data_IF_223370832265
#
_entry.id   IF_223370832265
#
_cell.length_a   1.000
_cell.length_b   1.000
_cell.length_c   1.000
_cell.angle_alpha   90.00
_cell.angle_beta   90.00
_cell.angle_gamma   90.00
#
_symmetry.space_group_name_H-M   'P 1'
#
loop_
_entity.id
_entity.type
_entity.pdbx_description
1 polymer ?
#
# COMPACT_ATOMS: atom_id res chain seq x y z
N UNK A 1 49.05 -12.11 -65.13
CA UNK A 1 49.17 -11.94 -63.56
C UNK A 1 47.77 -11.06 -62.60
N UNK A 2 46.89 -10.81 -62.42
CA UNK A 2 46.85 -11.14 -61.17
C UNK A 2 47.03 -10.38 -60.08
N UNK A 3 45.96 -9.95 -59.48
CA UNK A 3 45.37 -10.17 -58.31
C UNK A 3 46.03 -9.82 -57.09
N UNK A 4 45.31 -8.95 -55.91
CA UNK A 4 45.78 -8.47 -54.82
C UNK A 4 46.80 -6.88 -55.15
N UNK A 5 45.77 -6.24 -53.98
CA UNK A 5 45.51 -6.14 -53.11
C UNK A 5 44.61 -4.65 -53.25
N UNK A 6 43.03 -5.15 -53.77
CA UNK A 6 41.83 -3.98 -53.02
C UNK A 6 42.03 -3.98 -51.21
N UNK A 7 42.55 -2.54 -50.70
CA UNK A 7 42.51 -2.89 -49.56
C UNK A 7 41.40 -1.16 -49.04
N UNK A 8 40.38 -1.67 -49.27
CA UNK A 8 39.45 -1.60 -48.11
C UNK A 8 39.65 0.47 -47.69
N UNK A 9 38.36 0.94 -48.68
CA UNK A 9 37.99 2.01 -48.47
C UNK A 9 36.59 2.32 -49.11
N UNK A 10 36.01 0.87 -48.83
CA UNK A 10 34.47 0.64 -48.93
C UNK A 10 34.33 2.22 -47.06
N UNK A 11 34.22 2.98 -47.70
CA UNK A 11 33.82 3.91 -46.29
C UNK A 11 31.82 3.36 -47.04
N UNK A 12 32.25 2.90 -45.69
CA UNK A 12 31.11 2.16 -45.18
C UNK A 12 30.28 3.32 -44.76
N UNK A 13 29.07 4.26 -45.82
CA UNK A 13 28.62 5.67 -45.26
C UNK A 13 27.48 4.30 -44.38
N UNK A 14 27.41 3.58 -43.17
CA UNK A 14 26.68 3.56 -42.32
C UNK A 14 26.09 4.44 -42.25
N UNK A 15 24.75 4.93 -42.24
CA UNK A 15 23.89 6.04 -41.86
C UNK A 15 23.12 5.18 -40.58
N UNK A 16 23.91 5.93 -39.62
CA UNK A 16 23.78 5.59 -38.16
C UNK A 16 22.11 5.77 -38.28
N UNK A 17 21.22 4.48 -37.70
CA UNK A 17 20.16 4.74 -37.93
C UNK A 17 20.02 4.92 -35.91
N UNK A 18 18.99 5.36 -35.98
CA UNK A 18 17.93 6.37 -34.95
C UNK A 18 17.65 5.37 -34.08
N UNK A 19 18.71 4.85 -33.05
CA UNK A 19 18.59 4.15 -31.83
C UNK A 19 16.98 4.17 -31.12
N UNK A 20 16.83 3.56 -30.33
CA UNK A 20 15.41 3.32 -29.33
C UNK A 20 15.55 5.23 -28.41
N UNK A 21 14.82 5.28 -28.45
CA UNK A 21 14.65 6.77 -27.74
C UNK A 21 14.61 7.80 -28.69
N UNK A 22 14.78 8.10 -30.26
CA UNK A 22 15.60 9.06 -30.85
C UNK A 22 14.91 8.71 -32.51
N UNK A 23 14.43 9.79 -32.82
CA UNK A 23 13.51 10.08 -34.14
C UNK A 23 14.40 10.56 -35.16
N UNK A 24 14.27 10.53 -36.42
CA UNK A 24 14.79 11.05 -37.47
C UNK A 24 13.97 12.66 -37.74
N UNK A 25 15.00 13.78 -37.18
CA UNK A 25 14.63 15.14 -37.81
C UNK A 25 14.56 15.68 -38.88
N UNK A 26 15.78 15.52 -39.79
CA UNK A 26 16.16 15.83 -40.75
C UNK A 26 17.06 15.41 -41.64
N UNK A 27 17.69 15.14 -42.97
CA UNK A 27 18.72 14.83 -44.05
C UNK A 27 19.49 16.05 -43.60
N UNK A 28 20.76 15.85 -43.68
CA UNK A 28 22.08 16.62 -44.11
C UNK A 28 22.12 16.02 -45.80
N UNK A 29 23.03 17.11 -46.42
CA UNK A 29 23.46 17.26 -48.11
C UNK A 29 24.74 16.29 -48.07
N UNK A 30 24.85 15.22 -47.06
CA UNK A 30 26.05 14.50 -47.36
C UNK A 30 25.94 12.43 -46.63
N UNK A 31 24.07 12.46 -46.56
CA UNK A 31 23.79 11.48 -46.44
C UNK A 31 23.95 10.70 -44.75
N UNK A 32 23.91 11.35 -43.50
CA UNK A 32 23.96 11.47 -42.06
C UNK A 32 22.71 11.77 -41.52
N UNK A 33 22.08 10.92 -40.83
CA UNK A 33 20.62 11.21 -40.35
C UNK A 33 20.89 12.31 -38.99
N UNK A 34 19.95 12.95 -38.93
CA UNK A 34 19.90 13.60 -38.19
C UNK A 34 19.12 13.06 -36.80
N UNK A 35 19.96 12.70 -35.83
CA UNK A 35 18.82 12.37 -34.89
C UNK A 35 18.71 12.82 -33.68
N UNK A 36 17.46 13.47 -33.32
CA UNK A 36 16.90 14.24 -32.35
C UNK A 36 15.94 13.26 -31.12
N UNK A 37 16.41 13.60 -29.77
CA UNK A 37 15.70 12.97 -28.56
C UNK A 37 13.98 12.88 -28.62
N UNK A 38 13.54 11.37 -28.64
CA UNK A 38 11.81 11.67 -28.77
C UNK A 38 11.32 12.53 -27.70
N UNK A 39 11.08 13.66 -28.20
CA UNK A 39 9.86 14.58 -27.06
C UNK A 39 9.25 13.82 -26.16
N UNK A 40 9.11 13.96 -24.73
CA UNK A 40 8.23 13.89 -23.76
C UNK A 40 6.40 13.56 -24.38
N UNK A 41 6.06 12.71 -24.14
CA UNK A 41 4.96 12.11 -24.18
C UNK A 41 4.80 11.80 -25.97
N UNK A 42 5.57 11.80 -26.43
CA UNK A 42 5.54 10.27 -27.49
C UNK A 42 6.99 9.46 -27.36
N UNK A 43 7.10 8.61 -27.84
CA UNK A 43 7.36 7.05 -27.87
C UNK A 43 8.27 6.81 -29.03
N UNK A 44 9.54 6.73 -29.45
CA UNK A 44 10.24 6.15 -30.64
C UNK A 44 10.47 4.82 -30.27
N UNK A 45 10.61 3.83 -31.11
CA UNK A 45 10.86 2.49 -30.95
C UNK A 45 11.92 1.81 -31.29
N UNK A 46 13.08 2.62 -32.43
CA UNK A 46 13.78 2.93 -32.59
C UNK A 46 13.87 1.67 -33.66
N UNK A 47 14.62 1.70 -35.12
CA UNK A 47 14.50 1.31 -36.25
C UNK A 47 15.09 -0.68 -36.23
N UNK A 48 14.93 -1.34 -36.64
CA UNK A 48 15.95 -2.68 -36.87
C UNK A 48 16.66 -2.70 -38.28
N UNK A 49 17.57 -3.08 -38.53
CA UNK A 49 18.99 -3.11 -39.06
C UNK A 49 18.79 -2.02 -40.58
N UNK A 50 17.91 -2.11 -41.07
CA UNK A 50 17.45 -2.19 -42.77
C UNK A 50 16.67 -0.76 -43.08
N UNK A 51 16.87 0.54 -42.28
CA UNK A 51 15.84 1.46 -43.15
C UNK A 51 17.13 2.97 -42.93
N UNK A 52 17.10 3.38 -44.23
CA UNK A 52 18.50 4.23 -44.72
C UNK A 52 17.75 5.69 -45.23
N UNK A 53 16.65 6.37 -44.77
CA UNK A 53 16.34 7.65 -44.89
C UNK A 53 15.02 8.20 -44.34
N UNK A 54 15.05 9.74 -44.27
CA UNK A 54 14.26 10.32 -43.68
C UNK A 54 13.05 10.77 -44.31
N UNK A 55 12.98 9.69 -45.81
CA UNK A 55 11.64 10.56 -46.79
C UNK A 55 10.11 10.33 -46.00
N UNK A 56 9.58 11.28 -46.23
CA UNK A 56 8.42 11.22 -46.44
C UNK A 56 7.80 11.36 -47.86
N UNK A 57 7.30 10.59 -47.69
CA UNK A 57 5.88 10.03 -48.80
C UNK A 57 5.45 8.87 -49.50
N UNK A 58 4.67 8.30 -49.33
CA UNK A 58 4.38 6.92 -50.33
C UNK A 58 4.47 5.79 -49.68
N UNK A 59 4.11 5.36 -48.72
CA UNK A 59 3.87 3.57 -48.52
C UNK A 59 5.00 2.60 -48.57
N UNK A 60 5.34 2.56 -46.93
CA UNK A 60 6.50 1.30 -46.71
C UNK A 60 7.81 1.44 -46.55
N UNK A 61 7.85 2.21 -45.75
CA UNK A 61 9.48 2.19 -44.73
C UNK A 61 8.72 2.49 -43.76
N UNK A 62 9.44 2.04 -42.39
CA UNK A 62 9.17 1.90 -41.39
C UNK A 62 10.04 3.03 -40.80
N UNK A 63 10.13 4.62 -41.15
CA UNK A 63 10.83 5.67 -40.74
C UNK A 63 10.20 6.06 -39.32
N UNK A 64 11.22 5.27 -38.03
CA UNK A 64 10.63 5.28 -36.74
C UNK A 64 9.46 6.78 -36.15
N UNK A 65 8.12 6.99 -36.31
CA UNK A 65 7.76 8.18 -36.22
C UNK A 65 7.67 8.23 -34.83
N UNK A 66 7.72 9.68 -34.15
CA UNK A 66 7.48 9.98 -32.98
C UNK A 66 6.11 9.56 -32.66
N UNK A 67 5.30 8.93 -32.16
CA UNK A 67 4.35 8.48 -31.71
C UNK A 67 3.89 9.16 -30.80
N UNK A 68 2.36 9.53 -30.66
CA UNK A 68 1.64 10.12 -29.33
C UNK A 68 1.84 8.82 -28.45
N UNK A 69 1.88 9.07 -26.77
CA UNK A 69 1.86 7.93 -26.08
C UNK A 69 0.11 7.76 -26.22
N UNK A 70 -0.42 6.76 -26.14
CA UNK A 70 -1.86 6.58 -26.29
C UNK A 70 -2.37 7.15 -24.69
N UNK A 71 -3.95 7.25 -24.66
CA UNK A 71 -4.14 8.16 -22.98
C UNK A 71 -4.18 6.73 -22.55
N UNK A 72 -3.62 6.85 -21.35
CA UNK A 72 -3.71 6.13 -19.90
C UNK A 72 -2.34 5.64 -19.93
N UNK A 73 -1.36 6.58 -20.94
CA UNK A 73 0.52 6.29 -20.78
C UNK A 73 0.96 7.69 -20.82
N UNK A 74 1.95 7.33 -20.50
CA UNK A 74 2.92 8.76 -20.69
C UNK A 74 4.78 8.08 -20.90
N UNK A 75 5.21 9.28 -21.57
CA UNK A 75 6.55 8.81 -21.71
C UNK A 75 7.18 10.13 -21.71
N UNK A 76 8.56 9.92 -20.86
CA UNK A 76 9.81 10.99 -20.21
C UNK A 76 10.72 10.91 -22.04
N UNK A 77 11.06 12.20 -21.50
CA UNK A 77 12.22 12.40 -23.42
C UNK A 77 13.35 11.15 -23.29
N UNK A 78 13.25 10.54 -24.68
CA UNK A 78 13.77 9.68 -24.90
C UNK A 78 13.91 8.18 -24.91
N UNK A 79 12.35 8.57 -24.47
CA UNK A 79 10.90 7.16 -24.78
C UNK A 79 11.21 6.18 -25.88
N UNK A 80 11.09 4.53 -25.76
CA UNK A 80 11.60 3.95 -26.77
C UNK A 80 9.67 3.13 -26.63
N UNK A 81 9.27 3.58 -25.67
CA UNK A 81 7.86 2.92 -25.20
C UNK A 81 6.85 3.92 -24.59
N UNK A 82 6.08 3.75 -24.30
CA UNK A 82 5.20 4.20 -23.30
C UNK A 82 4.70 3.50 -21.84
N UNK A 83 4.92 3.90 -20.77
CA UNK A 83 4.64 3.03 -19.47
C UNK A 83 3.45 3.15 -18.59
N UNK A 84 2.51 2.88 -18.39
CA UNK A 84 1.01 2.99 -18.46
C UNK A 84 1.18 3.74 -16.56
N UNK A 85 0.33 4.12 -16.56
CA UNK A 85 -0.46 5.29 -15.31
C UNK A 85 -0.12 4.45 -14.40
N UNK A 86 -0.32 4.66 -13.35
CA UNK A 86 -0.38 3.71 -11.96
C UNK A 86 -1.99 4.38 -11.61
N UNK A 87 -2.38 2.65 -11.01
CA UNK A 87 -3.46 3.22 -10.34
C UNK A 87 -3.77 4.57 -9.70
N UNK A 88 -5.13 5.54 -9.29
CA UNK A 88 -5.38 6.49 -9.08
C UNK A 88 -4.79 7.76 -10.04
N UNK A 89 -4.08 7.23 -11.28
CA UNK A 89 -3.59 8.58 -12.36
C UNK A 89 -3.98 8.16 -13.37
N UNK A 90 -4.29 9.18 -14.48
CA UNK A 90 -4.41 8.83 -15.66
C UNK A 90 -3.73 9.91 -16.26
N UNK A 91 -3.55 9.91 -18.54
CA UNK A 91 -3.28 10.78 -18.97
C UNK A 91 -4.25 10.93 -19.99
N UNK A 92 -4.02 11.92 -20.75
CA UNK A 92 -4.61 12.03 -22.37
C UNK A 92 -3.65 11.58 -23.47
N UNK A 93 -4.12 11.80 -24.73
CA UNK A 93 -3.13 11.34 -25.87
C UNK A 93 -1.78 12.37 -25.50
N UNK A 94 -0.82 11.73 -25.76
CA UNK A 94 0.15 12.69 -25.53
C UNK A 94 1.16 12.98 -24.77
N UNK A 95 0.58 12.37 -23.28
CA UNK A 95 0.91 13.47 -22.17
C UNK A 95 2.65 12.30 -22.00
N UNK A 96 3.04 13.77 -21.31
CA UNK A 96 4.48 13.55 -20.71
C UNK A 96 4.42 12.53 -19.25
N UNK A 97 3.31 13.07 -18.86
CA UNK A 97 3.26 12.86 -16.98
C UNK A 97 1.72 11.82 -16.70
N UNK A 98 1.41 11.94 -15.92
CA UNK A 98 0.50 11.01 -15.34
C UNK A 98 -0.13 12.13 -14.27
N UNK A 99 -1.76 12.72 -14.76
CA UNK A 99 -2.37 13.15 -13.39
C UNK A 99 -2.95 12.86 -12.39
N UNK A 100 -2.90 12.92 -10.67
CA UNK A 100 -3.67 12.73 -10.38
C UNK A 100 -5.63 12.47 -10.69
N UNK A 101 -6.27 11.84 -10.09
CA UNK A 101 -7.62 11.97 -10.09
C UNK A 101 -8.09 12.68 -9.32
N UNK A 102 -9.16 13.88 -9.56
CA UNK A 102 -9.93 14.48 -8.83
C UNK A 102 -10.23 13.59 -7.92
N UNK A 103 -10.50 14.52 -6.59
CA UNK A 103 -11.70 13.88 -5.54
C UNK A 103 -12.72 13.09 -5.97
N UNK A 104 -13.16 12.03 -5.20
CA UNK A 104 -14.14 11.12 -5.69
C UNK A 104 -14.65 10.61 -6.77
N UNK A 105 -13.07 10.44 -7.82
CA UNK A 105 -13.07 9.54 -8.81
C UNK A 105 -11.57 8.59 -8.64
N UNK A 106 -11.39 7.59 -9.38
CA UNK A 106 -10.36 6.47 -9.52
C UNK A 106 -10.14 6.33 -10.78
N UNK A 107 -8.81 6.10 -11.21
CA UNK A 107 -8.79 4.99 -12.70
C UNK A 107 -7.76 4.16 -12.13
N UNK A 108 -8.10 2.87 -12.64
CA UNK A 108 -7.06 1.93 -13.27
C UNK A 108 -6.03 1.77 -13.64
N UNK A 109 -5.19 1.23 -13.59
CA UNK A 109 -3.86 1.09 -14.28
C UNK A 109 -4.00 1.27 -15.82
N UNK A 110 -3.81 2.11 -16.50
CA UNK A 110 -3.49 2.38 -17.92
C UNK A 110 -4.85 2.89 -18.10
N UNK A 111 -5.49 3.83 -17.66
CA UNK A 111 -6.74 4.21 -17.84
C UNK A 111 -6.49 5.85 -18.60
N UNK A 112 -7.42 5.93 -19.22
CA UNK A 112 -7.34 7.46 -19.84
C UNK A 112 -8.46 8.25 -18.97
N UNK A 113 -9.63 8.20 -18.22
CA UNK A 113 -10.07 8.68 -17.57
C UNK A 113 -9.97 7.95 -16.11
N UNK A 114 -10.35 9.23 -15.39
CA UNK A 114 -10.89 8.62 -13.65
C UNK A 114 -12.44 8.55 -13.82
N UNK A 115 -12.86 7.53 -13.43
CA UNK A 115 -14.23 7.15 -12.94
C UNK A 115 -14.50 7.16 -11.84
N UNK A 116 -15.78 7.27 -11.44
CA UNK A 116 -16.40 7.90 -10.04
C UNK A 116 -16.45 6.74 -9.52
N UNK A 117 -15.78 6.80 -8.03
CA UNK A 117 -16.13 5.89 -7.33
C UNK A 117 -17.46 4.92 -6.89
N UNK A 118 -17.60 3.69 -6.37
CA UNK A 118 -18.77 3.14 -5.73
C UNK A 118 -19.00 3.85 -4.29
N UNK A 119 -20.01 3.85 -3.47
CA UNK A 119 -20.74 4.51 -2.31
C UNK A 119 -21.76 3.27 -1.82
N UNK A 120 -21.41 3.35 -0.88
CA UNK A 120 -22.00 2.42 -0.08
C UNK A 120 -23.65 2.47 0.06
N UNK A 121 -24.24 1.71 -0.07
CA UNK A 121 -25.82 1.30 -0.28
C UNK A 121 -26.41 0.43 0.50
N UNK A 122 -27.60 0.84 1.35
CA UNK A 122 -28.15 0.01 2.49
C UNK A 122 -29.22 -1.08 1.56
N UNK A 123 -29.67 -0.91 0.29
CA UNK A 123 -30.44 -1.24 -0.40
C UNK A 123 -29.77 -3.28 -1.07
N UNK A 124 -30.28 -3.94 -0.56
CA UNK A 124 -29.42 -5.58 -0.61
C UNK A 124 -29.04 -5.58 -2.44
N UNK A 125 -30.12 -5.21 -3.47
CA UNK A 125 -30.09 -4.87 -4.92
C UNK A 125 -28.99 -4.22 -5.74
N UNK A 126 -28.55 -3.34 -4.59
CA UNK A 126 -27.84 -2.75 -4.98
C UNK A 126 -26.00 -3.91 -5.62
N UNK A 127 -25.72 -3.78 -7.07
CA UNK A 127 -24.78 -4.35 -7.60
C UNK A 127 -23.76 -3.54 -8.27
N UNK A 128 -23.44 -2.41 -7.99
CA UNK A 128 -22.47 -1.38 -8.08
C UNK A 128 -22.46 -1.00 -9.42
N UNK A 129 -23.58 -1.66 -10.36
CA UNK A 129 -23.76 -0.95 -11.66
C UNK A 129 -23.75 0.28 -12.18
N UNK A 130 -24.35 0.83 -10.83
CA UNK A 130 -24.90 2.68 -11.36
C UNK A 130 -24.25 3.17 -9.80
N UNK A 131 -22.59 2.50 -9.50
CA UNK A 131 -21.81 3.31 -8.42
C UNK A 131 -22.66 2.75 -7.01
N UNK A 132 -23.90 2.30 -6.95
CA UNK A 132 -24.54 2.14 -6.17
C UNK A 132 -24.15 0.67 -5.20
N UNK A 133 -22.71 0.70 -4.04
CA UNK A 133 -23.02 -1.08 -3.63
C UNK A 133 -23.78 -1.43 -2.53
N UNK A 134 -24.13 -2.70 -2.42
CA UNK A 134 -24.65 -3.36 -0.75
C UNK A 134 -22.99 -3.93 -0.35
N UNK A 135 -23.10 -3.08 0.72
CA UNK A 135 -22.29 -3.46 1.91
C UNK A 135 -22.57 -2.84 2.93
N UNK A 136 -22.09 -3.88 3.98
CA UNK A 136 -23.32 -3.63 5.22
C UNK A 136 -22.14 -4.38 6.57
N UNK A 137 -22.33 -4.13 7.74
CA UNK A 137 -21.99 -4.91 8.68
C UNK A 137 -20.26 -3.87 8.52
N UNK A 138 -19.86 -3.13 8.81
CA UNK A 138 -18.91 -2.08 8.80
C UNK A 138 -18.01 -2.60 7.38
N UNK A 139 -18.63 -3.04 6.48
CA UNK A 139 -17.76 -2.99 4.97
C UNK A 139 -17.48 -1.53 4.70
N UNK A 140 -16.37 -1.51 3.85
CA UNK A 140 -15.76 -0.58 2.79
C UNK A 140 -16.03 -0.38 1.67
N UNK A 141 -16.89 -0.08 0.81
CA UNK A 141 -17.03 -0.14 -0.32
C UNK A 141 -15.35 0.90 -1.34
N UNK A 142 -15.17 -0.30 -1.99
CA UNK A 142 -14.20 0.17 -3.10
C UNK A 142 -14.29 0.00 -4.58
N UNK A 143 -13.72 0.03 -5.42
CA UNK A 143 -13.89 0.09 -6.99
C UNK A 143 -14.51 1.52 -7.42
N UNK A 144 -14.77 1.09 -8.79
CA UNK A 144 -15.56 1.57 -9.92
C UNK A 144 -16.75 1.34 -10.44
N UNK A 145 -17.81 1.88 -10.81
CA UNK A 145 -19.19 1.63 -11.28
C UNK A 145 -18.90 0.06 -12.05
N UNK A 146 -19.55 -0.93 -11.99
CA UNK A 146 -19.66 -1.78 -12.64
C UNK A 146 -18.42 -3.10 -11.93
N UNK A 147 -17.18 -2.87 -11.34
CA UNK A 147 -16.16 -3.20 -10.66
C UNK A 147 -15.93 -2.69 -9.13
N UNK A 148 -17.79 -2.79 -8.60
CA UNK A 148 -17.16 -2.11 -7.36
C UNK A 148 -17.51 -3.80 -6.17
N UNK A 149 -16.38 -3.70 -5.03
CA UNK A 149 -16.03 -4.23 -3.92
C UNK A 149 -16.19 -3.90 -2.91
N UNK A 150 -16.64 -5.01 -1.47
CA UNK A 150 -16.69 -4.73 -0.51
C UNK A 150 -15.17 -5.09 0.35
N UNK A 151 -14.83 -4.39 1.20
CA UNK A 151 -13.78 -5.23 2.14
C UNK A 151 -14.59 -4.77 3.45
N UNK A 152 -14.45 -6.42 4.08
CA UNK A 152 -15.09 -6.49 5.44
C UNK A 152 -14.14 -6.14 6.31
N UNK A 153 -14.86 -6.15 7.16
CA UNK A 153 -14.08 -6.12 8.85
C UNK A 153 -14.58 -7.05 9.97
N UNK A 154 -15.86 -6.96 10.19
CA UNK A 154 -16.09 -7.79 11.22
C UNK A 154 -17.41 -8.36 10.49
N UNK A 155 -17.12 -9.49 9.48
CA UNK A 155 -18.00 -10.29 8.86
C UNK A 155 -17.67 -10.80 7.35
N UNK A 156 -18.15 -11.66 6.80
CA UNK A 156 -17.73 -12.43 5.70
C UNK A 156 -19.02 -12.05 4.63
N UNK A 157 -19.02 -12.53 3.42
CA UNK A 157 -19.66 -12.39 2.13
C UNK A 157 -18.96 -11.11 1.45
N UNK A 158 -19.41 -10.86 -0.10
CA UNK A 158 -19.19 -9.87 -1.14
C UNK A 158 -19.67 -9.11 -0.70
N UNK A 159 -20.97 -8.55 0.27
CA UNK A 159 -21.43 -7.62 0.57
C UNK A 159 -21.30 -7.07 2.41
N UNK A 160 -20.68 -8.34 2.84
CA UNK A 160 -20.55 -8.72 4.29
C UNK A 160 -21.05 -8.66 5.27
N UNK A 161 -22.71 -9.50 4.03
CA UNK A 161 -23.59 -9.97 4.98
C UNK A 161 -23.93 -10.95 5.76
N UNK A 162 -22.79 -11.69 5.94
CA UNK A 162 -22.88 -13.04 7.07
C UNK A 162 -22.08 -12.27 7.99
N UNK A 163 -22.38 -12.34 9.36
CA UNK A 163 -21.71 -11.56 10.69
C UNK A 163 -21.01 -12.84 11.26
N UNK A 164 -19.89 -12.09 11.55
CA UNK A 164 -18.58 -13.63 12.08
C UNK A 164 -18.85 -13.93 13.63
N UNK A 165 -18.48 -15.22 13.95
CA UNK A 165 -18.36 -15.72 15.31
C UNK A 165 -17.74 -14.75 16.55
N UNK A 166 -18.15 -14.78 17.61
CA UNK A 166 -17.26 -13.64 18.59
C UNK A 166 -17.22 -14.52 19.83
N UNK A 167 -15.70 -14.51 20.13
CA UNK A 167 -15.24 -15.33 20.91
C UNK A 167 -14.29 -14.71 22.20
N UNK A 168 -14.38 -15.18 23.01
CA UNK A 168 -14.31 -14.21 24.63
C UNK A 168 -12.69 -14.80 24.68
N UNK A 169 -11.59 -13.91 24.76
CA UNK A 169 -10.19 -14.34 25.56
C UNK A 169 -10.39 -13.56 26.75
N UNK A 170 -9.69 -14.31 27.78
CA UNK A 170 -9.93 -13.60 29.25
C UNK A 170 -8.36 -14.05 29.59
N UNK A 171 -7.05 -14.75 29.25
CA UNK A 171 -6.11 -14.67 29.41
C UNK A 171 -5.13 -15.11 28.04
N UNK A 172 -4.08 -14.26 28.28
CA UNK A 172 -3.26 -14.81 27.64
C UNK A 172 -2.89 -16.46 26.40
N UNK A 173 -3.30 -17.45 26.91
CA UNK A 173 -3.38 -18.57 26.16
C UNK A 173 -4.15 -18.69 25.44
N UNK A 174 -5.56 -18.40 25.16
CA UNK A 174 -6.71 -17.88 24.79
C UNK A 174 -6.72 -17.40 23.81
N UNK A 175 -5.94 -16.06 24.21
CA UNK A 175 -5.87 -14.53 23.09
C UNK A 175 -4.89 -15.61 21.61
N UNK A 176 -3.92 -15.84 22.27
CA UNK A 176 -2.78 -16.47 21.47
C UNK A 176 -3.83 -17.11 20.59
N UNK A 177 -3.96 -18.35 20.93
CA UNK A 177 -4.85 -19.64 20.19
C UNK A 177 -5.52 -19.14 19.29
N UNK A 178 -6.09 -17.95 19.83
CA UNK A 178 -7.49 -17.60 18.63
C UNK A 178 -6.83 -16.68 17.34
N UNK A 179 -5.80 -16.11 17.54
CA UNK A 179 -5.33 -14.81 16.84
C UNK A 179 -3.60 -15.20 15.97
N UNK A 180 -3.12 -15.86 16.43
CA UNK A 180 -1.67 -16.23 16.10
C UNK A 180 -1.40 -17.40 15.29
N UNK A 181 -1.61 -17.37 13.61
CA UNK A 181 -1.44 -18.25 12.79
C UNK A 181 -0.67 -18.53 12.01
N UNK A 182 0.19 -18.29 12.76
CA UNK A 182 1.68 -17.79 11.70
C UNK A 182 2.31 -19.71 11.79
N UNK A 183 2.36 -20.68 10.39
CA UNK A 183 3.05 -21.51 10.90
C UNK A 183 5.17 -21.82 10.32
N UNK A 184 6.01 -21.47 10.90
CA UNK A 184 7.32 -21.61 11.35
C UNK A 184 7.95 -22.94 11.63
N UNK A 185 9.14 -23.19 10.90
CA UNK A 185 9.95 -24.28 12.07
C UNK A 185 10.47 -23.96 13.27
N UNK A 186 10.41 -23.07 13.45
CA UNK A 186 11.22 -22.25 15.02
C UNK A 186 9.87 -22.10 15.90
N UNK A 187 8.60 -21.91 15.57
CA UNK A 187 7.69 -20.37 15.79
C UNK A 187 6.58 -21.81 17.00
N UNK A 188 5.74 -21.09 18.02
CA UNK A 188 4.70 -21.82 18.53
C UNK A 188 3.57 -21.01 16.81
N UNK A 189 2.57 -21.87 16.74
CA UNK A 189 1.76 -21.39 16.39
C UNK A 189 0.40 -21.62 17.09
N UNK A 190 -0.78 -20.65 17.13
CA UNK A 190 -1.88 -20.93 17.89
C UNK A 190 -2.67 -22.39 16.94
N UNK A 191 -3.64 -22.18 17.72
CA UNK A 191 -4.95 -23.04 16.80
C UNK A 191 -5.86 -22.79 16.21
N UNK A 192 -5.61 -21.30 15.54
CA UNK A 192 -5.79 -20.71 14.61
C UNK A 192 -7.35 -20.65 14.86
N UNK A 193 -8.35 -20.39 15.64
CA UNK A 193 -9.69 -20.48 16.11
C UNK A 193 -10.28 -19.47 15.64
N UNK A 194 -9.89 -18.08 15.27
CA UNK A 194 -10.40 -17.29 14.88
C UNK A 194 -10.56 -17.27 12.80
N UNK A 195 -11.67 -17.49 12.35
CA UNK A 195 -11.93 -17.41 11.10
C UNK A 195 -12.13 -15.65 10.44
N UNK A 196 -11.86 -15.60 9.05
CA UNK A 196 -11.80 -14.48 8.61
C UNK A 196 -13.30 -13.58 8.57
N UNK A 197 -13.05 -12.17 9.56
CA UNK A 197 -14.30 -11.63 9.80
C UNK A 197 -15.14 -11.81 11.05
N UNK A 198 -14.83 -12.79 11.76
CA UNK A 198 -14.79 -13.02 13.44
C UNK A 198 -14.54 -11.93 14.07
N UNK A 199 -15.02 -11.42 15.34
CA UNK A 199 -14.31 -11.10 16.56
C UNK A 199 -14.11 -11.59 17.49
N UNK A 200 -13.13 -10.85 18.49
CA UNK A 200 -12.22 -11.45 19.87
C UNK A 200 -12.71 -10.24 20.50
N UNK A 201 -13.82 -10.70 21.47
CA UNK A 201 -13.14 -9.75 23.01
C UNK A 201 -12.90 -10.12 23.99
N UNK A 202 -11.70 -9.38 23.98
CA UNK A 202 -10.82 -9.61 25.21
C UNK A 202 -11.52 -9.15 26.56
N UNK A 203 -11.10 -9.95 27.42
CA UNK A 203 -11.57 -9.73 28.76
C UNK A 203 -10.73 -8.57 29.76
N UNK A 204 -11.03 -7.51 30.47
CA UNK A 204 -10.00 -7.10 31.47
C UNK A 204 -9.27 -7.29 32.21
N UNK A 205 -7.71 -7.14 32.21
CA UNK A 205 -6.74 -7.45 32.56
C UNK A 205 -5.04 -7.30 31.72
N UNK A 206 -4.27 -7.93 32.30
CA UNK A 206 -3.20 -8.27 31.61
C UNK A 206 -2.69 -9.27 31.02
N UNK A 207 -2.46 -9.40 29.81
CA UNK A 207 -1.82 -10.16 28.75
C UNK A 207 -0.74 -10.47 28.60
N UNK A 208 -0.10 -11.13 29.49
CA UNK A 208 1.80 -11.19 29.96
C UNK A 208 1.65 -12.51 29.61
N UNK A 209 2.89 -13.08 29.75
CA UNK A 209 3.74 -14.06 29.81
C UNK A 209 3.93 -15.54 28.32
N UNK A 210 3.52 -16.28 28.39
CA UNK A 210 3.70 -17.48 27.44
C UNK A 210 2.32 -18.40 27.34
N UNK A 211 2.00 -18.55 26.03
CA UNK A 211 2.68 -18.70 24.73
C UNK A 211 3.11 -17.78 23.97
N UNK A 212 4.08 -17.07 23.43
CA UNK A 212 4.66 -16.74 22.28
C UNK A 212 4.84 -17.16 20.99
N UNK A 213 4.55 -16.52 19.58
CA UNK A 213 4.79 -17.11 18.47
C UNK A 213 6.21 -17.23 17.95
N UNK A 214 6.79 -16.69 18.76
CA UNK A 214 8.47 -16.59 18.69
C UNK A 214 9.38 -16.21 19.56
N UNK A 215 10.51 -16.11 19.70
CA UNK A 215 11.51 -15.40 20.43
C UNK A 215 11.52 -14.31 21.04
N UNK A 216 11.08 -13.42 20.20
CA UNK A 216 10.92 -11.72 19.62
C UNK A 216 9.45 -11.47 19.63
N UNK A 217 8.67 -12.33 19.04
CA UNK A 217 6.96 -11.84 18.97
C UNK A 217 6.16 -12.61 19.98
N UNK A 218 4.49 -12.38 20.05
CA UNK A 218 3.81 -12.80 21.26
C UNK A 218 2.55 -13.17 20.01
N UNK A 219 2.44 -12.12 19.14
CA UNK A 219 1.15 -12.73 18.54
C UNK A 219 1.53 -12.47 16.94
N UNK A 220 1.64 -13.50 16.18
CA UNK A 220 2.27 -13.30 14.81
C UNK A 220 1.13 -14.07 14.16
N UNK A 221 0.53 -13.07 13.01
CA UNK A 221 -0.56 -12.93 12.08
C UNK A 221 -0.17 -12.85 10.98
N UNK A 222 -0.88 -14.13 10.21
CA UNK A 222 -0.77 -13.78 8.42
C UNK A 222 -2.09 -14.64 7.75
N UNK A 223 -2.38 -13.55 6.66
CA UNK A 223 -3.64 -13.64 5.72
C UNK A 223 -4.80 -13.74 6.46
N UNK A 224 -5.42 -13.82 7.29
CA UNK A 224 -6.28 -13.43 8.16
C UNK A 224 -7.25 -12.04 8.60
N UNK A 225 -8.53 -11.72 8.50
CA UNK A 225 -8.52 -10.76 9.22
C UNK A 225 -9.67 -11.06 10.80
N UNK A 226 -9.84 -10.12 11.55
CA UNK A 226 -10.62 -9.88 12.73
C UNK A 226 -10.98 -8.65 13.26
N UNK A 227 -11.99 -8.51 14.24
CA UNK A 227 -12.31 -7.50 15.17
C UNK A 227 -11.60 -8.11 16.69
N UNK A 228 -10.56 -7.47 16.79
CA UNK A 228 -9.60 -7.52 18.85
C UNK A 228 -10.18 -6.64 18.96
N UNK A 229 -11.40 -6.87 20.10
CA UNK A 229 -12.14 -5.60 21.00
C UNK A 229 -12.22 -6.16 22.12
N UNK A 230 -11.57 -4.55 23.14
CA UNK A 230 -11.39 -4.56 24.55
C UNK A 230 -13.06 -4.76 25.33
N UNK A 231 -13.42 -5.18 25.77
CA UNK A 231 -14.86 -5.31 26.75
C UNK A 231 -15.20 -4.37 27.96
N UNK A 232 -13.79 -4.02 28.21
CA UNK A 232 -14.12 -2.84 29.53
C UNK A 232 -13.92 -1.72 29.51
N UNK A 233 -13.83 -0.69 29.94
CA UNK A 233 -13.29 1.09 29.65
C UNK A 233 -11.93 0.74 28.62
N UNK A 234 -11.95 1.95 28.24
CA UNK A 234 -10.54 2.24 27.34
C UNK A 234 -9.39 1.93 27.74
N UNK A 235 -8.40 1.39 27.36
CA UNK A 235 -7.14 0.80 27.97
C UNK A 235 -6.74 -0.48 29.38
N UNK A 236 -8.13 -0.73 29.65
CA UNK A 236 -8.56 -1.85 30.17
C UNK A 236 -7.91 -3.08 29.95
N UNK A 237 -7.92 -3.63 28.82
CA UNK A 237 -7.30 -4.75 28.09
C UNK A 237 -6.03 -4.33 27.84
N UNK A 238 -4.96 -4.59 28.51
CA UNK A 238 -3.44 -4.73 28.33
C UNK A 238 -2.89 -5.66 27.85
N UNK A 239 -1.88 -5.85 26.58
CA UNK A 239 -1.38 -6.09 26.04
C UNK A 239 0.40 -6.16 26.49
N UNK A 240 1.31 -6.93 27.20
CA UNK A 240 2.40 -6.35 27.94
C UNK A 240 3.30 -7.27 27.38
N UNK A 241 4.42 -6.61 26.56
CA UNK A 241 5.19 -7.37 25.92
C UNK A 241 6.61 -7.36 26.94
N UNK A 242 6.46 -7.40 27.74
CA UNK A 242 7.68 -7.73 29.02
C UNK A 242 9.00 -6.94 29.04
N UNK A 243 8.97 -5.61 28.26
CA UNK A 243 10.04 -5.20 27.93
C UNK A 243 10.96 -6.17 27.10
N UNK A 244 10.49 -7.39 26.37
CA UNK A 244 11.35 -8.45 25.53
C UNK A 244 10.82 -8.92 24.17
N UNK A 245 9.66 -8.51 23.69
CA UNK A 245 9.07 -8.54 22.73
C UNK A 245 8.30 -7.56 21.90
N UNK A 246 8.04 -7.69 20.80
CA UNK A 246 7.35 -7.11 19.98
C UNK A 246 5.61 -8.14 20.30
N UNK A 247 4.68 -7.02 20.09
CA UNK A 247 3.37 -7.25 20.53
C UNK A 247 2.91 -8.19 19.74
N UNK A 248 2.79 -7.36 18.10
CA UNK A 248 1.76 -8.03 16.94
C UNK A 248 2.55 -7.78 15.87
N UNK A 249 2.72 -8.88 15.18
CA UNK A 249 3.12 -9.09 13.50
C UNK A 249 2.32 -9.63 12.73
N UNK A 250 1.73 -8.46 11.79
CA UNK A 250 0.66 -8.54 11.01
C UNK A 250 1.19 -8.81 9.58
N UNK A 251 1.51 -9.75 8.90
CA UNK A 251 1.33 -10.27 7.31
C UNK A 251 0.52 -10.49 6.36
N UNK A 252 -0.04 -9.11 6.32
CA UNK A 252 -1.46 -9.43 5.25
C UNK A 252 -2.71 -9.95 6.05
N UNK A 253 -3.35 -9.36 5.85
CA UNK A 253 -5.14 -9.78 6.11
C UNK A 253 -6.04 -10.94 4.98
N UNK A 254 -5.67 -10.50 3.99
CA UNK A 254 -6.33 -11.70 3.20
C UNK A 254 -7.42 -10.49 2.10
N UNK A 255 -7.06 -9.23 2.36
CA UNK A 255 -7.71 -8.33 1.86
C UNK A 255 -8.85 -7.83 2.68
N UNK A 256 -9.26 -8.18 3.95
CA UNK A 256 -10.09 -8.36 4.92
C UNK A 256 -9.44 -6.64 5.47
N UNK A 257 -10.21 -6.45 6.61
CA UNK A 257 -9.43 -5.17 7.83
C UNK A 257 -9.21 -5.92 9.24
N UNK A 258 -8.05 -5.88 9.35
CA UNK A 258 -7.92 -6.49 11.14
C UNK A 258 -8.71 -4.54 11.87
N UNK A 259 -9.57 -4.99 12.85
CA UNK A 259 -9.98 -4.28 13.55
C UNK A 259 -8.90 -4.32 15.33
N UNK A 260 -8.47 -3.41 15.61
CA UNK A 260 -7.98 -3.04 16.93
C UNK A 260 -8.71 -2.24 17.71
N UNK A 261 -9.29 -2.62 18.78
CA UNK A 261 -10.40 -1.91 18.99
C UNK A 261 -10.08 -1.17 20.62
N UNK A 262 -10.06 -0.29 21.63
CA UNK A 262 -10.04 0.00 22.51
C UNK A 262 -8.71 -0.54 23.57
N UNK A 263 -7.75 -1.16 22.88
CA UNK A 263 -6.93 -2.07 23.64
C UNK A 263 -5.43 -1.12 24.16
N UNK A 264 -4.39 -1.89 25.10
CA UNK A 264 -3.18 -0.71 25.42
C UNK A 264 -1.98 -1.95 25.33
N UNK A 265 -1.52 -1.74 24.27
CA UNK A 265 -0.22 -2.08 23.63
C UNK A 265 0.89 -1.82 24.86
N UNK A 266 1.59 -2.05 25.65
CA UNK A 266 2.13 -1.64 26.68
C UNK A 266 3.79 -2.69 26.69
N UNK A 267 5.11 -1.47 26.98
CA UNK A 267 6.23 -2.43 27.65
C UNK A 267 6.99 -3.14 25.92
N UNK A 268 6.61 -3.49 25.03
CA UNK A 268 6.82 -4.08 23.86
C UNK A 268 8.42 -3.99 23.19
N UNK A 269 9.06 -4.74 23.23
CA UNK A 269 10.67 -4.22 23.03
C UNK A 269 10.78 -5.36 21.52
N UNK A 270 11.30 -4.54 20.35
CA UNK A 270 11.77 -5.49 19.58
C UNK A 270 13.10 -5.62 19.30
N UNK A 271 13.66 -5.09 20.23
CA UNK A 271 15.48 -5.23 20.14
C UNK A 271 16.09 -4.57 18.95
N UNK A 272 16.51 -5.00 18.09
CA UNK A 272 17.39 -4.44 17.03
C UNK A 272 16.31 -4.27 15.85
N UNK A 273 15.10 -4.84 15.74
CA UNK A 273 14.00 -5.08 14.94
C UNK A 273 13.27 -3.59 14.97
N UNK A 274 11.96 -4.26 14.20
CA UNK A 274 11.18 -2.97 13.82
C UNK A 274 9.66 -3.23 14.26
N UNK A 275 9.08 -1.69 14.99
CA UNK A 275 7.65 -1.98 15.27
C UNK A 275 7.85 -2.75 17.10
N UNK A 276 8.03 -1.59 17.98
CA UNK A 276 7.58 -2.00 19.08
C UNK A 276 6.46 -3.07 19.68
N UNK A 277 5.10 -2.14 19.44
CA UNK A 277 4.03 -2.81 19.60
C UNK A 277 3.39 -3.30 18.75
N UNK A 278 3.58 -2.80 16.94
CA UNK A 278 2.55 -2.93 15.98
C UNK A 278 3.77 -2.77 14.93
N UNK A 279 4.05 -4.93 14.22
CA UNK A 279 4.99 -4.41 12.95
C UNK A 279 3.89 -4.92 11.80
N UNK A 280 3.36 -3.81 10.67
CA UNK A 280 1.98 -4.39 9.92
C UNK A 280 2.98 -4.77 8.63
N UNK A 281 2.54 -5.39 8.08
CA UNK A 281 2.70 -5.29 6.31
C UNK A 281 2.48 -6.39 5.61
N UNK A 282 2.95 -6.47 4.30
CA UNK A 282 2.28 -7.58 3.63
C UNK A 282 1.34 -6.90 2.43
N UNK A 283 0.76 -5.85 2.92
CA UNK A 283 -0.79 -5.64 2.04
C UNK A 283 -1.68 -6.11 3.14
N UNK A 284 -1.50 -5.63 4.16
CA UNK A 284 -2.03 -5.55 5.05
C UNK A 284 -2.78 -4.54 5.51
N UNK A 285 -4.61 -4.35 5.57
CA UNK A 285 -5.14 -4.12 6.20
C UNK A 285 -5.51 -3.37 7.46
N UNK A 286 -4.89 -2.56 8.45
CA UNK A 286 -5.77 -2.36 9.70
C UNK A 286 -6.32 -0.83 10.15
N UNK A 287 -6.95 -1.03 11.03
CA UNK A 287 -7.57 0.14 11.79
C UNK A 287 -7.26 -0.09 13.38
N UNK A 288 -6.64 0.82 13.99
CA UNK A 288 -6.36 1.10 15.30
C UNK A 288 -7.43 2.26 15.79
N UNK A 289 -7.95 2.05 16.67
CA UNK A 289 -9.34 2.16 16.89
C UNK A 289 -9.38 2.68 18.65
N UNK A 290 -9.18 3.59 19.19
CA UNK A 290 -9.11 4.15 20.58
C UNK A 290 -8.03 3.40 21.56
N UNK A 291 -6.78 2.98 20.73
CA UNK A 291 -6.19 2.40 21.37
C UNK A 291 -5.07 3.30 21.96
N UNK A 292 -3.93 2.61 23.40
CA UNK A 292 -3.13 2.87 24.00
C UNK A 292 -1.96 2.49 23.45
N UNK A 293 -0.60 3.14 23.11
CA UNK A 293 0.30 2.18 22.66
C UNK A 293 1.63 2.97 23.50
N UNK A 294 2.12 2.71 24.37
CA UNK A 294 2.88 3.24 25.40
C UNK A 294 4.35 2.61 26.02
N UNK A 295 5.36 3.05 26.39
CA UNK A 295 6.54 2.79 26.25
C UNK A 295 7.27 1.11 25.64
N UNK A 296 7.08 1.28 24.55
CA UNK A 296 7.38 0.11 23.34
C UNK A 296 8.48 0.59 22.67
N UNK A 297 9.43 0.10 22.54
CA UNK A 297 10.82 0.07 22.23
C UNK A 297 11.10 -0.57 20.93
N UNK A 298 11.48 -0.02 19.82
CA UNK A 298 12.35 -0.50 18.66
C UNK A 298 13.60 -0.27 18.43
N UNK A 299 14.40 -0.86 17.00
CA UNK A 299 15.32 0.15 16.19
C UNK A 299 14.90 1.41 15.45
N UNK A 300 13.65 0.95 14.86
CA UNK A 300 12.83 1.81 14.55
C UNK A 300 11.61 1.15 14.77
N UNK A 301 10.41 2.72 15.07
CA UNK A 301 9.07 2.73 14.63
C UNK A 301 9.00 1.29 16.35
N UNK A 302 9.11 2.49 17.53
CA UNK A 302 8.78 2.30 19.29
C UNK A 302 7.52 1.91 18.92
N UNK A 303 6.42 2.54 18.31
CA UNK A 303 5.15 2.06 18.68
C UNK A 303 4.32 1.15 17.38
N UNK A 304 4.30 1.76 16.24
CA UNK A 304 3.89 0.85 14.77
C UNK A 304 4.97 1.37 13.77
N UNK A 305 5.24 0.24 13.34
CA UNK A 305 6.11 0.16 12.16
C UNK A 305 5.14 -0.34 10.53
N UNK A 306 5.12 0.02 9.77
CA UNK A 306 4.34 -0.28 8.57
C UNK A 306 5.38 -0.28 7.28
N UNK A 307 4.78 -1.77 6.52
CA UNK A 307 6.09 -1.53 5.11
C UNK A 307 5.29 -1.81 4.21
N UNK A 308 6.12 -2.10 3.13
CA UNK A 308 5.54 -2.33 1.86
C UNK A 308 4.01 -1.84 0.99
N UNK A 309 4.42 -2.07 -0.18
CA UNK A 309 2.74 -1.53 -1.27
C UNK A 309 1.96 -1.77 -0.67
N UNK A 310 0.64 -1.27 -0.64
CA UNK A 310 -0.26 -2.17 -0.68
C UNK A 310 -0.81 -2.22 1.05
N UNK A 311 -0.17 -1.90 1.89
CA UNK A 311 -0.36 -1.97 3.43
C UNK A 311 -0.90 -0.72 3.76
N UNK A 312 -2.23 -0.87 4.42
CA UNK A 312 -2.89 0.31 5.10
C UNK A 312 -3.21 0.64 6.09
N UNK A 313 -2.38 1.56 7.28
CA UNK A 313 -3.01 1.84 8.51
C UNK A 313 -3.86 2.53 8.67
N UNK A 314 -5.16 2.83 9.40
CA UNK A 314 -6.27 3.85 9.48
C UNK A 314 -5.50 4.18 11.42
N UNK A 315 -5.71 5.31 12.12
CA UNK A 315 -5.51 5.12 12.72
C UNK A 315 -6.56 6.23 13.43
N UNK A 316 -7.60 5.74 14.41
CA UNK A 316 -8.22 6.69 15.16
C UNK A 316 -8.19 7.13 16.35
N UNK A 317 -8.34 8.56 17.13
CA UNK A 317 -8.11 8.53 18.46
C UNK A 317 -7.50 7.66 19.43
N UNK A 318 -6.01 6.88 18.32
CA UNK A 318 -5.39 6.25 19.68
C UNK A 318 -4.01 7.22 20.30
N UNK A 319 -3.86 6.94 21.02
CA UNK A 319 -2.71 7.85 22.34
C UNK A 319 -1.15 7.06 22.46
N UNK A 320 -0.31 7.74 21.74
CA UNK A 320 1.19 6.99 22.01
C UNK A 320 1.96 7.73 23.14
N UNK A 321 2.39 7.18 23.96
CA UNK A 321 2.95 7.79 24.87
C UNK A 321 4.63 6.77 25.56
N UNK A 322 5.81 7.95 25.62
CA UNK A 322 6.91 7.33 25.61
C UNK A 322 7.25 5.94 25.16
N UNK A 323 6.69 5.81 23.45
CA UNK A 323 7.66 4.93 22.59
C UNK A 323 8.98 5.23 22.18
N UNK A 324 9.83 4.68 21.97
CA UNK A 324 11.10 5.08 21.47
C UNK A 324 11.96 4.43 20.75
N UNK A 325 12.05 4.39 19.87
CA UNK A 325 13.64 4.19 18.66
C UNK A 325 14.49 4.69 18.66
N UNK A 326 15.49 3.19 18.46
CA UNK A 326 16.92 3.63 18.14
C UNK A 326 17.14 4.49 17.21
N UNK A 327 16.56 4.82 16.12
CA UNK A 327 16.97 5.57 14.65
C UNK A 327 15.42 6.20 14.90
N UNK A 328 14.60 5.99 13.65
CA UNK A 328 13.71 7.03 13.68
C UNK A 328 12.01 6.41 14.29
N UNK A 329 11.20 7.39 14.22
CA UNK A 329 9.97 7.39 14.16
C UNK A 329 9.45 6.60 16.05
N UNK A 330 10.00 7.81 16.84
CA UNK A 330 9.54 6.50 18.24
C UNK A 330 8.07 6.25 18.36
N UNK A 331 7.35 6.52 17.78
CA UNK A 331 5.92 6.36 17.51
C UNK A 331 5.36 5.72 16.22
N UNK A 332 5.39 5.90 15.28
CA UNK A 332 4.97 6.00 14.19
C UNK A 332 6.25 5.70 12.83
N UNK A 333 6.74 4.82 12.19
CA UNK A 333 7.92 4.70 11.19
C UNK A 333 6.94 4.13 10.06
N UNK A 334 6.64 5.08 8.97
CA UNK A 334 6.51 4.78 7.55
C UNK A 334 7.11 4.12 6.64
N UNK A 335 7.99 2.54 5.79
CA UNK A 335 8.82 2.57 5.21
C UNK A 335 8.16 2.60 3.90
N UNK A 336 9.15 2.25 3.10
CA UNK A 336 8.62 2.48 1.37
C UNK A 336 7.34 1.86 0.99
N UNK A 337 6.46 2.47 0.41
CA UNK A 337 5.06 1.75 -0.18
C UNK A 337 3.44 1.94 0.93
N UNK A 338 3.33 1.85 2.12
CA UNK A 338 2.25 1.87 2.56
C UNK A 338 1.82 3.40 2.86
N UNK A 339 0.55 3.21 2.66
CA UNK A 339 -0.27 4.46 3.40
C UNK A 339 -0.86 4.38 4.79
N UNK A 340 -0.36 5.31 5.44
CA UNK A 340 -0.82 5.75 7.01
C UNK A 340 -1.13 6.83 7.37
N UNK A 341 -2.83 6.74 7.48
CA UNK A 341 -3.67 8.18 7.66
C UNK A 341 -4.19 7.85 9.49
N UNK A 342 -3.75 9.00 10.00
CA UNK A 342 -3.95 9.63 11.28
C UNK A 342 -5.35 10.47 11.13
N UNK A 343 -6.34 9.99 11.67
CA UNK A 343 -7.65 10.58 10.76
C UNK A 343 -7.65 11.10 12.52
N UNK A 344 -8.49 12.60 12.48
CA UNK A 344 -8.86 13.93 13.45
C UNK A 344 -10.25 13.15 14.44
N UNK A 345 -11.16 12.37 13.59
CA UNK A 345 -12.30 12.21 13.93
C UNK A 345 -12.68 10.98 14.05
N UNK A 346 -13.71 10.63 14.99
CA UNK A 346 -14.31 9.09 15.25
C UNK A 346 -14.37 8.21 14.47
N UNK A 347 -14.12 7.00 13.92
CA UNK A 347 -15.15 5.87 13.57
C UNK A 347 -16.30 6.04 13.54
N UNK A 348 -17.07 5.94 12.26
CA UNK A 348 -18.60 5.86 12.88
C UNK A 348 -19.06 4.82 13.97
N UNK A 349 -19.95 5.22 14.82
CA UNK A 349 -20.42 4.47 16.05
C UNK A 349 -19.45 4.45 17.43
N UNK A 350 -18.62 5.12 16.99
CA UNK A 350 -17.49 5.49 18.70
C UNK A 350 -17.93 6.50 19.26
N UNK A 351 -17.83 6.60 20.47
CA UNK A 351 -18.66 7.81 21.33
C UNK A 351 -17.36 8.12 22.52
N UNK A 352 -16.40 8.69 22.15
CA UNK A 352 -15.32 9.02 23.06
C UNK A 352 -14.67 10.27 22.45
N UNK A 353 -13.95 10.92 23.22
CA UNK A 353 -13.46 12.09 23.01
C UNK A 353 -11.40 11.78 22.58
N UNK A 354 -11.52 11.89 21.52
CA UNK A 354 -10.30 11.72 20.12
C UNK A 354 -9.03 12.11 21.31
N UNK A 355 -8.05 10.59 21.96
CA UNK A 355 -7.06 10.89 23.24
C UNK A 355 -6.07 10.98 22.20
N UNK A 356 -5.13 12.51 22.20
CA UNK A 356 -3.83 12.26 21.13
C UNK A 356 -2.72 11.75 22.90
N UNK A 357 -1.92 11.18 22.39
CA UNK A 357 -1.15 11.26 23.37
C UNK A 357 0.11 12.44 23.37
N UNK A 358 1.03 12.58 23.74
CA UNK A 358 2.39 14.14 24.14
C UNK A 358 3.01 13.66 22.55
N UNK A 359 3.48 14.78 22.04
CA UNK A 359 4.06 14.76 20.67
C UNK A 359 4.42 13.88 20.04
N UNK A 360 3.48 13.53 19.27
CA UNK A 360 3.53 12.00 17.87
C UNK A 360 4.62 12.25 17.02
N UNK A 361 5.84 11.30 17.53
CA UNK A 361 6.93 11.28 16.61
C UNK A 361 6.95 10.65 15.15
N UNK A 362 7.04 11.06 14.20
CA UNK A 362 6.54 10.04 12.85
C UNK A 362 7.73 10.35 11.75
N UNK A 363 7.56 9.00 11.61
CA UNK A 363 9.05 9.26 10.03
C UNK A 363 8.43 8.94 8.96
N UNK A 364 8.26 9.12 7.92
CA UNK A 364 7.99 8.66 6.63
C UNK A 364 8.80 8.43 5.48
N UNK A 365 9.36 7.42 5.04
CA UNK A 365 10.33 6.79 4.31
C UNK A 365 10.12 6.97 2.91
N UNK A 366 11.16 7.51 1.72
CA UNK A 366 10.61 7.87 0.63
C UNK A 366 8.97 7.99 0.08
N UNK A 367 8.47 7.25 -0.82
CA UNK A 367 7.53 7.15 -1.48
C UNK A 367 6.20 7.00 -1.04
N UNK A 368 6.42 6.62 0.93
CA UNK A 368 5.28 6.33 1.88
C UNK A 368 4.19 7.59 1.54
N UNK A 369 3.32 7.46 1.93
CA UNK A 369 2.09 8.03 2.39
C UNK A 369 2.16 8.31 3.85
N UNK A 370 1.78 8.96 4.54
CA UNK A 370 1.88 10.12 6.09
C UNK A 370 1.22 11.22 5.63
N UNK A 371 -0.22 10.89 6.20
CA UNK A 371 -1.68 11.54 5.90
C UNK A 371 -2.04 11.99 7.15
N UNK A 372 -2.64 13.29 7.52
CA UNK A 372 -3.45 13.29 8.81
C UNK A 372 -2.98 14.14 9.40
N UNK A 373 -3.99 14.55 10.72
CA UNK A 373 -3.22 15.31 12.03
C UNK A 373 -2.19 15.12 12.84
N UNK A 374 -1.46 15.65 12.42
CA UNK A 374 0.41 14.86 12.62
C UNK A 374 0.53 16.30 13.74
N UNK A 375 -0.14 17.30 14.06
CA UNK A 375 0.00 18.33 14.71
C UNK A 375 -1.39 18.26 15.90
N UNK A 376 -0.98 18.03 16.84
CA UNK A 376 -1.53 18.41 18.73
C UNK A 376 -2.82 18.69 17.95
N UNK A 377 -3.48 18.09 19.17
CA UNK A 377 -5.06 18.45 19.59
C UNK A 377 -4.56 18.23 21.11
N UNK A 378 -4.07 19.58 21.58
CA UNK A 378 -3.92 19.76 22.94
C UNK A 378 -4.72 20.74 23.47
N UNK A 379 -5.75 20.24 24.21
CA UNK A 379 -6.55 21.29 25.51
C UNK A 379 -7.33 20.69 26.04
N UNK A 380 -7.15 20.76 27.59
CA UNK A 380 -8.41 20.33 28.47
C UNK A 380 -7.83 19.73 29.35
#
# INVERSE_FOLDING_TARGET
MMIHLLLLMSILFTADSCGSGRYCASENTWGTNQCSDCPAGYYCPGQSEDSWACWGEGDSGDNAPKNQCPAGTFSLVMSSTCSQCLEGTFSLVGSSTCSQCPEGTFSLEGSATCTTLCVASTSPSADGSDRNFYCINRGSVGGVAGYCTCTCSSSKGSSCEIVGAVHNANDQTVLFNFISNVVCDSCTTGNNIVDNGDSVVVGVGTFIGAPYADSDIVYAINEIFFSLVCSGTAHSCVLDGSNSRRLMNIYGTGGGTIILSGLHFKDANSGTNYGGALYIGSSALVSVEGCKLSANQASIGGGIYAQQSGTTVNIYSTSFDGNTASSDGDDIYVGSGPSVTVHSTCPLDWSGTPAAGSDLDTFAWNSATLSGTTKSFDIG
#
